data_IF_988209786985
#
_entry.id   IF_988209786985
#
_cell.length_a   1.000
_cell.length_b   1.000
_cell.length_c   1.000
_cell.angle_alpha   90.00
_cell.angle_beta   90.00
_cell.angle_gamma   90.00
#
_symmetry.space_group_name_H-M   'P 1'
#
loop_
_entity.id
_entity.type
_entity.pdbx_description
1 polymer ?
#
# COMPACT_ATOMS: atom_id res chain seq x y z
N UNK A 1 11.52 11.20 9.99
CA UNK A 1 10.23 10.07 10.93
C UNK A 1 10.56 8.79 11.11
N UNK A 2 10.77 8.08 12.23
CA UNK A 2 11.00 6.81 12.09
C UNK A 2 9.95 5.56 11.79
N UNK A 3 10.48 4.43 12.05
CA UNK A 3 9.30 3.59 11.60
C UNK A 3 8.24 3.60 12.17
N UNK A 4 8.15 3.91 13.50
CA UNK A 4 6.25 3.97 13.81
C UNK A 4 5.72 5.57 13.28
N UNK A 5 6.43 6.51 13.20
CA UNK A 5 5.64 7.70 12.39
C UNK A 5 4.85 6.90 11.21
N UNK A 6 6.02 6.54 10.05
CA UNK A 6 5.03 5.61 9.56
C UNK A 6 4.13 4.82 9.14
N UNK A 7 4.47 3.88 9.98
CA UNK A 7 2.81 2.97 10.51
C UNK A 7 1.73 3.95 10.65
N UNK A 8 2.22 4.60 11.77
CA UNK A 8 1.15 5.82 12.40
C UNK A 8 0.75 6.47 11.08
N UNK A 9 1.15 6.55 9.92
CA UNK A 9 0.16 7.47 9.03
C UNK A 9 -0.26 6.52 8.00
N UNK A 10 -0.04 5.27 8.00
CA UNK A 10 -0.57 4.69 7.42
C UNK A 10 -2.12 4.19 7.58
N UNK A 11 -2.39 4.26 9.03
CA UNK A 11 -3.18 4.11 10.39
C UNK A 11 -4.19 5.51 9.64
N UNK A 12 -3.64 6.33 10.41
CA UNK A 12 -4.41 7.78 9.59
C UNK A 12 -5.27 7.86 8.49
N UNK A 13 -4.25 7.73 7.44
CA UNK A 13 -4.41 7.10 5.85
C UNK A 13 -6.27 6.24 5.98
N UNK A 14 -5.83 5.12 6.37
CA UNK A 14 -6.72 4.29 6.34
C UNK A 14 -8.31 4.62 7.08
N UNK A 15 -8.28 5.62 8.20
CA UNK A 15 -9.26 6.48 9.13
C UNK A 15 -9.51 7.30 8.04
N UNK A 16 -9.07 8.09 7.14
CA UNK A 16 -9.58 8.97 5.95
C UNK A 16 -10.08 8.28 5.32
N UNK A 17 -9.65 7.35 4.67
CA UNK A 17 -10.43 6.74 3.44
C UNK A 17 -11.56 5.91 3.95
N UNK A 18 -11.83 5.78 5.57
CA UNK A 18 -13.25 4.97 6.03
C UNK A 18 -14.09 6.16 5.78
N UNK A 19 -13.50 7.53 6.89
CA UNK A 19 -15.16 8.77 6.50
C UNK A 19 -14.98 9.26 5.15
N UNK A 20 -14.46 8.65 4.01
CA UNK A 20 -14.76 9.10 2.16
C UNK A 20 -15.11 8.14 1.70
N UNK A 21 -15.49 7.02 3.03
CA UNK A 21 -16.39 5.53 1.75
C UNK A 21 -15.50 5.02 0.57
N UNK A 22 -14.04 5.15 0.93
CA UNK A 22 -13.31 3.92 0.62
C UNK A 22 -13.19 2.75 1.55
N UNK A 23 -13.80 1.85 1.62
CA UNK A 23 -13.44 0.91 2.65
C UNK A 23 -11.83 0.18 2.53
N UNK A 24 -12.02 -0.58 1.03
CA UNK A 24 -10.78 -1.20 0.05
C UNK A 24 -9.67 -0.78 0.67
N UNK A 25 -9.69 0.59 0.34
CA UNK A 25 -8.43 1.63 0.30
C UNK A 25 -7.94 1.54 1.88
N UNK A 26 -9.12 1.68 2.41
CA UNK A 26 -8.66 1.82 4.18
C UNK A 26 -8.15 0.36 4.70
N UNK A 27 -8.69 -0.75 4.44
CA UNK A 27 -7.80 -1.83 4.89
C UNK A 27 -7.08 -2.26 4.16
N UNK A 28 -6.39 -2.19 2.93
CA UNK A 28 -5.16 -1.97 2.37
C UNK A 28 -4.17 -1.23 3.29
N UNK A 29 -4.72 0.33 3.15
CA UNK A 29 -3.27 0.92 4.53
C UNK A 29 -3.12 0.36 5.73
N UNK A 30 -4.12 -0.37 6.63
CA UNK A 30 -3.90 -1.35 7.56
C UNK A 30 -3.35 -1.89 7.28
N UNK A 31 -3.58 -3.17 6.41
CA UNK A 31 -2.86 -4.17 5.86
C UNK A 31 -1.60 -3.69 5.87
N UNK A 32 -1.26 -2.68 5.00
CA UNK A 32 0.23 -2.26 4.96
C UNK A 32 1.10 -1.65 6.27
N UNK A 33 0.15 -0.84 6.79
CA UNK A 33 1.08 -0.86 7.90
C UNK A 33 1.27 -1.73 8.90
N UNK A 34 0.90 -3.47 8.67
CA UNK A 34 1.41 -4.35 9.54
C UNK A 34 2.38 -5.20 8.92
N UNK A 35 2.06 -5.48 7.86
CA UNK A 35 3.08 -6.39 6.47
C UNK A 35 4.21 -5.92 6.03
N UNK A 36 4.57 -4.41 5.78
CA UNK A 36 5.61 -4.01 5.30
C UNK A 36 6.96 -4.64 6.30
N UNK A 37 7.71 -4.68 6.07
CA UNK A 37 9.00 -5.26 6.52
C UNK A 37 10.04 -4.48 6.01
N UNK A 38 11.12 -4.70 6.29
CA UNK A 38 12.53 -4.12 6.21
C UNK A 38 13.41 -5.71 4.73
N UNK A 39 12.80 -6.61 4.78
CA UNK A 39 13.06 -8.15 3.77
C UNK A 39 12.74 -7.43 2.35
N UNK A 40 12.23 -6.49 2.28
CA UNK A 40 11.66 -6.24 0.45
C UNK A 40 12.24 -5.05 0.34
N UNK A 41 12.66 -4.47 -1.29
CA UNK A 41 13.17 -3.16 -1.60
C UNK A 41 12.23 -2.04 -0.88
N UNK A 42 10.49 -2.56 -1.53
CA UNK A 42 9.30 -1.54 -1.05
C UNK A 42 9.06 -1.24 0.20
N UNK A 43 9.50 -2.56 1.05
CA UNK A 43 9.27 -1.64 2.87
C UNK A 43 10.56 -1.55 2.83
N UNK A 44 11.81 -1.71 2.76
CA UNK A 44 13.25 -0.87 3.15
C UNK A 44 12.62 0.65 2.20
N UNK A 45 12.26 1.06 1.37
CA UNK A 45 11.94 2.47 0.89
C UNK A 45 11.05 3.39 1.68
N UNK A 46 9.57 2.47 2.01
CA UNK A 46 8.60 2.97 2.29
C UNK A 46 9.03 2.64 3.93
N UNK A 47 9.27 2.05 4.97
CA UNK A 47 10.01 2.27 6.32
C UNK A 47 10.60 3.01 6.15
N UNK A 48 12.11 3.25 5.67
CA UNK A 48 12.96 4.37 5.37
C UNK A 48 12.91 5.62 4.90
N UNK A 49 11.71 6.30 4.42
CA UNK A 49 11.18 6.98 3.67
C UNK A 49 12.05 8.48 4.11
N UNK A 50 12.85 9.11 3.55
CA UNK A 50 13.29 10.33 3.34
C UNK A 50 12.87 11.19 4.05
N UNK A 51 11.50 11.44 2.94
CA UNK A 51 10.65 12.44 3.37
C UNK A 51 9.60 12.78 4.25
N UNK A 52 8.64 13.30 4.14
CA UNK A 52 7.39 13.65 5.29
C UNK A 52 6.22 12.73 4.99
N UNK A 53 6.27 11.70 4.73
CA UNK A 53 5.21 10.84 4.83
C UNK A 53 3.89 11.44 4.46
N UNK A 54 3.23 12.70 5.31
CA UNK A 54 2.09 12.68 5.35
C UNK A 54 2.04 13.89 3.82
N UNK A 55 2.80 15.16 3.94
CA UNK A 55 3.12 15.59 3.16
C UNK A 55 3.56 14.91 1.41
N UNK A 56 4.04 13.98 1.50
CA UNK A 56 4.53 13.08 0.58
C UNK A 56 2.95 11.97 -0.22
N UNK A 57 2.03 12.14 0.97
CA UNK A 57 0.66 11.17 0.80
C UNK A 57 1.49 9.55 0.30
N UNK A 58 2.43 9.47 1.53
CA UNK A 58 3.07 7.74 0.77
C UNK A 58 2.01 6.72 1.01
N UNK A 59 1.46 6.66 1.99
CA UNK A 59 0.55 5.48 1.89
C UNK A 59 -0.47 5.66 0.56
N UNK A 60 -1.27 6.88 0.10
CA UNK A 60 -1.94 6.93 -1.38
C UNK A 60 -0.66 6.14 -2.51
N UNK A 61 0.41 6.96 -2.80
CA UNK A 61 1.30 6.83 -3.76
C UNK A 61 1.60 4.80 -3.80
N UNK A 62 1.88 4.51 -2.64
CA UNK A 62 2.06 2.79 -2.86
C UNK A 62 0.59 2.30 -2.98
N UNK A 63 -0.40 2.63 -2.42
CA UNK A 63 -1.81 1.98 -2.67
C UNK A 63 -1.94 1.96 -4.08
N UNK A 64 -1.14 3.25 -4.57
CA UNK A 64 -1.88 3.48 -5.99
C UNK A 64 -0.64 2.48 -7.20
N UNK A 65 0.78 2.36 -6.68
CA UNK A 65 1.54 1.48 -7.43
C UNK A 65 1.03 0.29 -7.61
N UNK A 66 0.75 -0.28 -6.29
CA UNK A 66 -0.25 -1.65 -6.17
C UNK A 66 -1.28 -1.42 -6.75
N UNK A 67 -2.46 -0.81 -7.26
CA UNK A 67 -3.60 -0.45 -8.43
C UNK A 67 -3.19 -0.52 -9.86
N UNK A 68 -1.91 -0.39 -9.79
CA UNK A 68 -1.18 -0.03 -11.25
C UNK A 68 -1.20 -1.43 -11.76
N UNK A 69 -0.31 -2.17 -10.70
CA UNK A 69 0.01 -3.55 -11.15
C UNK A 69 -1.35 -4.57 -11.30
N UNK A 70 -2.18 -4.10 -10.64
CA UNK A 70 -3.81 -4.63 -11.09
C UNK A 70 -4.40 -4.26 -12.51
N UNK A 71 -4.28 -3.15 -12.45
CA UNK A 71 -4.91 -2.51 -13.83
C UNK A 71 -4.06 -3.25 -15.31
N UNK A 72 -2.69 -3.35 -14.82
CA UNK A 72 -1.67 -4.25 -15.83
C UNK A 72 -1.85 -5.23 -15.98
N UNK A 73 -2.90 -6.18 -14.64
CA UNK A 73 -2.33 -7.50 -15.19
C UNK A 73 -0.70 -7.93 -14.74
N UNK A 74 -0.20 -6.83 -13.90
CA UNK A 74 1.63 -7.50 -14.04
C UNK A 74 1.41 -8.02 -12.60
N UNK A 75 0.09 -8.49 -12.01
CA UNK A 75 -0.17 -9.29 -10.48
C UNK A 75 -0.88 -9.73 -10.62
N UNK A 76 -0.87 -10.85 -10.98
CA UNK A 76 -2.35 -11.86 -10.65
C UNK A 76 -2.94 -12.00 -9.47
N UNK A 77 -2.02 -12.67 -7.83
CA UNK A 77 -2.38 -12.63 -6.56
C UNK A 77 -3.01 -10.68 -6.22
N UNK A 78 -2.64 -9.75 -6.12
CA UNK A 78 -3.20 -8.67 -6.32
C UNK A 78 -4.70 -8.70 -6.44
N UNK A 79 -4.67 -9.15 -7.84
CA UNK A 79 -6.23 -8.97 -8.79
C UNK A 79 -7.04 -9.66 -7.96
N UNK A 80 -6.92 -10.80 -7.09
CA UNK A 80 -7.71 -11.44 -6.36
C UNK A 80 -8.23 -10.69 -5.46
N UNK A 81 -7.52 -9.57 -4.75
CA UNK A 81 -8.05 -8.85 -3.25
C UNK A 81 -8.57 -7.80 -3.93
N UNK A 82 -8.53 -7.21 -5.03
CA UNK A 82 -8.89 -5.91 -5.62
C UNK A 82 -10.15 -5.91 -6.16
N UNK A 83 -11.21 -4.69 -5.93
CA UNK A 83 -12.37 -4.41 -6.52
C UNK A 83 -12.32 -5.02 -7.74
N UNK A 84 -13.68 -5.58 -8.41
CA UNK A 84 -14.71 -6.12 -7.94
C UNK A 84 -15.06 -7.08 -6.52
N UNK A 85 -13.44 -7.89 -6.38
CA UNK A 85 -13.62 -8.95 -5.65
C UNK A 85 -13.98 -8.08 -4.19
N UNK A 86 -14.23 -9.30 -3.12
CA UNK A 86 -14.65 -8.61 -1.73
C UNK A 86 -13.25 -9.38 -0.81
N UNK A 87 -12.57 -8.52 -0.21
CA UNK A 87 -11.45 -9.01 0.92
C UNK A 87 -11.26 -8.45 2.11
N UNK A 88 -11.78 -9.06 3.10
CA UNK A 88 -11.61 -8.77 4.36
C UNK A 88 -9.75 -8.32 4.41
N UNK A 89 -9.51 -7.08 5.59
CA UNK A 89 -8.72 -6.81 6.01
C UNK A 89 -7.50 -7.77 5.94
N UNK A 90 -7.79 -8.74 7.41
CA UNK A 90 -6.74 -10.12 7.26
C UNK A 90 -6.89 -11.16 6.14
N UNK A 91 -7.42 -11.06 4.99
CA UNK A 91 -7.39 -11.64 3.62
C UNK A 91 -6.45 -11.11 2.59
N UNK A 92 -6.75 -9.26 2.76
CA UNK A 92 -5.56 -8.24 2.51
C UNK A 92 -4.11 -8.78 2.77
N UNK A 93 -4.26 -8.65 4.24
CA UNK A 93 -2.89 -8.87 5.15
C UNK A 93 -2.10 -10.35 4.74
N UNK A 94 -3.08 -11.33 4.20
CA UNK A 94 -2.67 -12.69 3.95
C UNK A 94 -1.75 -12.36 2.68
N UNK A 95 -1.61 -11.93 1.61
CA UNK A 95 -1.83 -11.75 0.19
C UNK A 95 -0.50 -10.72 -0.08
N UNK A 96 -0.59 -9.64 0.65
CA UNK A 96 0.39 -9.02 0.31
C UNK A 96 2.03 -9.38 0.03
N UNK A 97 2.48 -9.99 1.45
CA UNK A 97 3.60 -10.42 1.95
C UNK A 97 3.97 -10.84 0.13
N UNK A 98 3.34 -11.98 -0.45
CA UNK A 98 3.68 -12.69 -1.77
C UNK A 98 3.85 -11.61 -2.88
N UNK A 99 2.56 -10.90 -2.93
CA UNK A 99 2.24 -10.10 -3.93
C UNK A 99 3.17 -9.24 -4.30
N UNK A 100 3.85 -8.25 -2.91
CA UNK A 100 4.73 -7.82 -2.97
C UNK A 100 6.30 -8.03 -3.53
N UNK A 101 6.56 -9.49 -2.68
CA UNK A 101 7.71 -9.93 -3.04
C UNK A 101 7.85 -10.44 -4.82
N UNK A 102 6.68 -10.24 -5.40
CA UNK A 102 6.65 -11.02 -6.95
C UNK A 102 6.69 -9.51 -7.51
N UNK A 103 6.89 -8.73 -6.89
CA UNK A 103 6.66 -7.64 -7.84
C UNK A 103 7.71 -5.80 -7.36
N UNK A 104 8.53 -6.45 -6.21
CA UNK A 104 8.86 -5.35 -5.43
C UNK A 104 10.14 -4.00 -5.90
N UNK A 105 10.63 -4.21 -6.96
CA UNK A 105 11.15 -3.75 -8.01
C UNK A 105 10.33 -2.95 -9.07
N UNK A 106 9.24 -3.55 -9.38
CA UNK A 106 7.97 -2.32 -9.80
C UNK A 106 7.36 -1.64 -8.77
N UNK A 107 7.07 -1.96 -7.94
CA UNK A 107 6.11 -1.21 -6.36
C UNK A 107 7.33 -0.03 -6.25
N UNK A 108 8.79 0.00 -6.15
CA UNK A 108 9.64 0.86 -5.87
C UNK A 108 10.02 2.30 -6.94
N UNK A 109 9.36 1.63 -8.35
CA UNK A 109 9.29 2.78 -9.34
C UNK A 109 8.21 3.50 -8.89
N UNK A 110 7.15 3.01 -8.83
CA UNK A 110 6.24 3.29 -8.56
C UNK A 110 5.80 4.38 -7.70
N UNK A 111 6.56 4.47 -6.56
CA UNK A 111 6.87 5.38 -5.59
C UNK A 111 7.24 6.87 -6.11
N UNK A 112 7.65 6.91 -7.39
CA UNK A 112 7.88 8.19 -7.96
C UNK A 112 6.63 9.05 -8.41
N UNK A 113 5.90 8.12 -8.65
CA UNK A 113 4.48 8.05 -9.25
C UNK A 113 3.55 9.13 -8.06
N UNK A 114 2.59 10.23 -8.85
CA UNK A 114 1.56 11.21 -7.99
C UNK A 114 0.64 9.97 -7.91
N UNK A 115 0.62 9.88 -6.33
CA UNK A 115 -0.65 9.49 -5.43
C UNK A 115 -1.86 9.40 -6.48
N UNK A 116 -2.81 8.82 -6.02
CA UNK A 116 -4.01 8.18 -6.61
C UNK A 116 -4.83 8.91 -5.91
N UNK A 117 -5.54 9.94 -7.11
CA UNK A 117 -6.49 10.46 -6.27
C UNK A 117 -7.87 10.33 -6.90
N UNK A 118 -8.53 9.77 -5.71
CA UNK A 118 -9.92 9.48 -5.96
C UNK A 118 -11.27 10.07 -6.72
#
# INVERSE_FOLDING_TARGET
MDERDIRDHFLVQAKACDGLGSPFTANLCRALATVLDANTRIGQAVLGWPGDARADALALRLCGALHALVLTGANERLALIYPPNQASESEIAAVLPEAIARSDERIVAGLAGAPQTN
#
